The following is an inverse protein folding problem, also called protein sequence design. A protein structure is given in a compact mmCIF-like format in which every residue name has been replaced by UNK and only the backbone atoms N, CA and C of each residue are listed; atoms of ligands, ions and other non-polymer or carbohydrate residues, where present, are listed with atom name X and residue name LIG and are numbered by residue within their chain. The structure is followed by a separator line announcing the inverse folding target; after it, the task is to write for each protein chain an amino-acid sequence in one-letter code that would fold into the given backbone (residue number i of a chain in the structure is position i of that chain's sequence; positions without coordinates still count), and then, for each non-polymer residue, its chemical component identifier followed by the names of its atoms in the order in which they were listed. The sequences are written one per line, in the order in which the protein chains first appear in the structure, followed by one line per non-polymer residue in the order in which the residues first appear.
data_IF_788925249886
#
_entry.id   IF_788925249886
#
_cell.length_a   1.000
_cell.length_b   1.000
_cell.length_c   1.000
_cell.angle_alpha   90.00
_cell.angle_beta   90.00
_cell.angle_gamma   90.00
#
_symmetry.space_group_name_H-M   'P 1'
#
loop_
_entity.id
_entity.type
_entity.pdbx_description
1 polymer ?
#
# COMPACT_ATOMS: atom_id res chain seq x y z
N UNK A 1 4.08 -18.50 -16.25
CA UNK A 1 3.99 -19.13 -17.14
C UNK A 1 2.85 -18.53 -18.13
N UNK A 2 3.09 -18.24 -19.78
CA UNK A 2 2.20 -17.68 -20.21
C UNK A 2 1.32 -18.48 -20.98
N UNK A 3 -0.26 -18.94 -20.64
CA UNK A 3 -0.69 -20.06 -21.71
C UNK A 3 -0.96 -19.26 -23.17
N UNK A 4 -0.26 -19.87 -24.22
CA UNK A 4 -0.30 -19.17 -25.77
C UNK A 4 -2.56 -19.83 -26.19
N UNK A 5 -2.59 -19.08 -26.79
CA UNK A 5 -3.79 -19.43 -27.36
C UNK A 5 -4.04 -18.66 -28.60
N UNK A 6 -4.15 -19.46 -29.48
CA UNK A 6 -4.25 -19.14 -31.01
C UNK A 6 -3.43 -19.95 -32.21
N UNK A 7 -3.65 -20.07 -32.95
CA UNK A 7 -2.37 -20.72 -33.80
C UNK A 7 -2.27 -19.50 -35.26
N UNK A 8 -1.66 -18.89 -35.25
CA UNK A 8 -0.83 -17.72 -36.58
C UNK A 8 -0.71 -16.83 -36.08
N UNK A 9 -0.73 -15.83 -36.87
CA UNK A 9 -0.62 -14.02 -37.13
C UNK A 9 -0.96 -13.19 -35.61
N UNK A 10 -2.18 -13.85 -35.35
CA UNK A 10 -2.93 -12.90 -34.64
C UNK A 10 -2.36 -14.08 -32.68
N UNK A 11 -1.40 -13.75 -32.55
CA UNK A 11 -1.04 -14.31 -31.29
C UNK A 11 -1.04 -13.05 -29.66
N UNK A 12 -2.23 -13.04 -29.27
CA UNK A 12 -2.40 -13.28 -27.76
C UNK A 12 -1.87 -12.97 -26.94
N UNK A 13 -0.52 -12.45 -26.32
CA UNK A 13 -0.32 -12.96 -25.14
C UNK A 13 -0.76 -12.30 -23.66
N UNK A 14 -1.34 -13.70 -23.20
CA UNK A 14 -1.92 -12.75 -22.21
C UNK A 14 -0.69 -12.87 -20.67
N UNK A 15 -0.42 -11.37 -20.70
CA UNK A 15 0.44 -11.42 -19.55
C UNK A 15 -0.50 -11.69 -18.13
N UNK A 16 -0.04 -12.60 -17.98
CA UNK A 16 -1.05 -12.88 -16.46
C UNK A 16 0.19 -12.79 -15.51
N UNK A 17 0.28 -11.22 -15.27
CA UNK A 17 0.45 -10.48 -14.22
C UNK A 17 0.10 -10.73 -12.92
N UNK A 18 0.71 -11.71 -12.17
CA UNK A 18 -0.04 -11.74 -10.74
C UNK A 18 -0.39 -10.50 -10.43
N UNK A 19 -2.18 -10.37 -9.83
CA UNK A 19 -2.62 -9.32 -9.46
C UNK A 19 -1.45 -8.23 -8.79
N UNK A 20 -1.03 -6.65 -9.41
CA UNK A 20 -0.21 -5.70 -9.00
C UNK A 20 -0.91 -5.50 -7.96
N UNK A 21 0.42 -6.13 -7.06
CA UNK A 21 0.22 -5.64 -5.30
C UNK A 21 -0.72 -5.14 -4.68
N UNK A 22 -1.97 -6.09 -4.42
CA UNK A 22 -3.23 -5.62 -4.36
C UNK A 22 -3.23 -4.65 -2.76
N UNK A 23 -2.15 -4.75 -1.83
CA UNK A 23 -1.88 -3.97 -1.15
C UNK A 23 -1.99 -2.37 -1.22
N UNK A 24 -0.71 -2.46 -2.36
CA UNK A 24 -0.55 -0.82 -2.69
C UNK A 24 -2.01 0.02 -3.22
N UNK A 25 -2.65 -0.92 -3.85
CA UNK A 25 -3.84 -0.20 -4.94
C UNK A 25 -4.81 0.29 -3.60
N UNK A 26 -5.05 -0.80 -2.38
CA UNK A 26 -6.18 -0.65 -1.26
C UNK A 26 -4.99 0.60 -0.34
N UNK A 27 -4.18 0.46 -0.40
CA UNK A 27 -3.21 1.71 0.25
C UNK A 27 -2.94 2.88 -0.18
N UNK A 28 -3.51 3.06 -1.87
CA UNK A 28 -3.64 4.33 -2.53
C UNK A 28 -4.69 4.89 -2.13
N UNK A 29 -6.13 3.83 -1.98
CA UNK A 29 -6.90 4.62 -1.55
C UNK A 29 -7.12 5.39 -0.39
N UNK A 30 -6.81 4.34 0.28
CA UNK A 30 -6.83 4.78 2.44
C UNK A 30 -6.12 6.26 2.39
N UNK A 31 -4.53 6.35 1.93
CA UNK A 31 -3.81 7.95 1.89
C UNK A 31 -4.50 8.65 1.39
N UNK A 32 -5.51 8.57 0.03
CA UNK A 32 -5.98 9.55 -0.30
C UNK A 32 -6.77 9.82 0.22
N UNK A 33 -8.09 8.72 1.23
CA UNK A 33 -8.77 9.52 2.12
C UNK A 33 -7.98 10.02 3.30
N UNK A 34 -6.90 10.18 3.96
CA UNK A 34 -6.14 10.12 5.18
C UNK A 34 -5.42 10.96 5.07
N UNK A 35 -4.51 11.80 3.93
CA UNK A 35 -3.03 12.41 3.67
C UNK A 35 -3.76 13.96 4.15
N UNK A 36 -4.87 14.13 4.09
CA UNK A 36 -5.21 15.71 4.36
C UNK A 36 -5.36 15.93 6.22
N UNK A 37 -5.56 14.90 6.78
CA UNK A 37 -5.38 15.22 8.25
C UNK A 37 -3.89 15.38 8.58
N UNK A 38 -2.79 15.28 8.04
CA UNK A 38 -1.30 15.25 8.05
C UNK A 38 -0.99 16.61 7.50
N UNK A 39 -0.15 17.16 8.34
CA UNK A 39 0.47 18.69 7.75
C UNK A 39 1.83 18.79 7.09
N UNK A 40 2.28 18.96 6.25
CA UNK A 40 3.68 19.27 5.88
C UNK A 40 4.61 18.35 5.82
N UNK A 41 5.32 18.65 7.06
CA UNK A 41 6.47 17.20 7.86
C UNK A 41 5.21 15.92 8.12
N UNK A 42 4.11 16.20 8.97
CA UNK A 42 3.87 14.97 8.96
C UNK A 42 2.99 14.28 8.24
N UNK A 43 2.67 14.70 7.07
CA UNK A 43 2.57 13.92 5.91
C UNK A 43 3.65 12.55 5.66
N UNK A 44 4.87 13.12 5.40
CA UNK A 44 5.77 12.01 5.20
C UNK A 44 6.59 11.48 6.44
N UNK A 45 5.98 11.27 7.84
CA UNK A 45 5.94 10.38 8.88
C UNK A 45 4.89 9.43 8.91
N UNK A 46 3.74 10.22 8.79
CA UNK A 46 2.01 9.21 8.43
C UNK A 46 2.80 8.59 7.56
N UNK A 47 3.26 8.66 5.98
CA UNK A 47 3.60 7.40 5.26
C UNK A 47 4.57 6.56 5.39
N UNK A 48 5.66 6.76 6.32
CA UNK A 48 6.31 5.56 6.60
C UNK A 48 5.77 4.87 8.03
N UNK A 49 5.22 5.54 8.56
CA UNK A 49 4.22 4.44 9.66
C UNK A 49 3.58 3.17 9.05
N UNK A 50 2.16 4.10 8.33
CA UNK A 50 1.72 3.32 7.50
C UNK A 50 2.45 2.32 6.58
N UNK A 51 3.68 2.64 5.85
CA UNK A 51 4.51 1.62 5.20
C UNK A 51 4.83 0.45 6.19
N UNK A 52 5.67 0.91 8.01
CA UNK A 52 5.36 0.20 8.77
C UNK A 52 4.39 -1.08 8.69
N UNK A 53 3.55 -0.33 8.89
CA UNK A 53 2.35 -1.54 9.07
C UNK A 53 1.62 -2.52 8.21
N UNK A 54 1.52 -1.96 7.02
CA UNK A 54 1.23 -2.77 5.83
C UNK A 54 1.97 -3.40 4.83
N UNK A 55 3.28 -2.79 4.65
CA UNK A 55 3.67 -2.98 3.59
C UNK A 55 5.29 -3.52 4.15
N UNK A 56 5.94 -3.87 5.06
CA UNK A 56 7.04 -4.26 5.72
C UNK A 56 6.89 -5.72 5.63
N UNK A 57 8.50 -6.42 5.44
CA UNK A 57 8.57 -7.18 5.17
C UNK A 57 7.92 -8.39 6.16
N UNK A 58 7.86 -8.16 7.29
CA UNK A 58 7.05 -8.32 8.92
C UNK A 58 5.92 -7.90 9.15
N UNK A 59 5.21 -8.38 9.33
CA UNK A 59 3.93 -7.75 10.09
C UNK A 59 4.13 -7.16 11.58
N UNK A 60 4.18 -5.78 12.17
CA UNK A 60 4.35 -5.13 13.28
C UNK A 60 4.03 -6.21 14.37
N UNK A 61 4.63 -6.40 15.46
CA UNK A 61 3.66 -6.73 16.82
C UNK A 61 2.54 -5.87 17.19
N UNK A 62 1.55 -6.32 17.91
CA UNK A 62 0.73 -5.75 18.74
C UNK A 62 0.89 -4.54 19.19
N UNK A 63 1.75 -4.46 20.04
CA UNK A 63 2.59 -3.25 21.23
C UNK A 63 2.50 -2.41 19.50
N UNK A 64 3.51 -2.29 18.55
CA UNK A 64 3.88 -1.67 17.72
C UNK A 64 3.13 -1.23 17.06
N UNK A 65 1.89 -1.84 16.65
CA UNK A 65 0.78 -1.75 15.62
C UNK A 65 0.25 -0.77 16.80
N UNK A 66 -0.03 -0.63 17.87
CA UNK A 66 -0.29 0.10 18.87
C UNK A 66 0.43 1.48 18.73
N UNK A 67 1.68 1.55 19.01
CA UNK A 67 2.28 2.67 18.68
C UNK A 67 2.27 3.29 17.92
N UNK A 68 2.71 3.08 16.51
CA UNK A 68 2.00 3.34 15.11
C UNK A 68 0.63 4.45 15.19
N UNK A 69 -0.40 3.55 15.67
CA UNK A 69 -1.82 3.99 15.46
C UNK A 69 -1.47 5.49 16.58
N UNK A 70 -0.99 5.76 17.77
CA UNK A 70 -0.83 6.39 18.51
C UNK A 70 0.30 7.67 17.60
N UNK A 71 1.28 7.51 16.96
CA UNK A 71 1.91 8.24 16.34
C UNK A 71 1.30 9.04 15.20
N UNK A 72 0.35 8.23 14.41
CA UNK A 72 -0.68 8.80 13.48
C UNK A 72 -1.30 9.51 14.03
N UNK A 73 -1.95 9.68 15.09
CA UNK A 73 -2.88 10.45 15.61
C UNK A 73 -2.37 11.50 15.90
N UNK A 74 -1.00 11.37 16.93
CA UNK A 74 -0.02 12.90 17.21
C UNK A 74 -0.28 13.82 15.55
N UNK A 75 0.48 12.79 14.35
CA UNK A 75 0.50 13.47 13.52
C UNK A 75 -0.35 14.44 12.75
N UNK A 76 -2.21 13.81 13.17
CA UNK A 76 -3.17 14.45 12.82
C UNK A 76 -3.38 15.66 13.25
N UNK A 77 -3.57 16.66 12.47
CA UNK A 77 -4.52 17.59 13.19
C UNK A 77 -5.18 17.82 14.00
N UNK A 78 -5.27 18.26 15.15
CA UNK A 78 -6.17 18.61 16.13
C UNK A 78 -7.73 19.49 15.55
#
# INVERSE_FOLDING_TARGET
MPITIGNGFLKSEILTNSPRNTKEAWWKVLWEKIKDFFFSTGKAKADRCLHEMLFADRTPTRERLTEIFFELKELACA
#
